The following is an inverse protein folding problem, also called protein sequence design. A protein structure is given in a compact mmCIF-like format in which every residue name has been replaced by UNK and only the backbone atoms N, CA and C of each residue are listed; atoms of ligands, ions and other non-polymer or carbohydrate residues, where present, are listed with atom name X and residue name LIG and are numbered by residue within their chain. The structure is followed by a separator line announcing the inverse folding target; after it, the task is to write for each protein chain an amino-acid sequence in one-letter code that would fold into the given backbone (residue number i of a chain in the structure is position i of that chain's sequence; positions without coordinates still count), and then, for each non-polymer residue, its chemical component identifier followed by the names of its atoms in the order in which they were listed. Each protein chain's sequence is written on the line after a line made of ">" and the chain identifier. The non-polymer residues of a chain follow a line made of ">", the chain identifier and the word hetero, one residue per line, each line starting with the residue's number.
data_IF_518214495811
#
_entry.id   IF_518214495811
#
_cell.length_a   1.000
_cell.length_b   1.000
_cell.length_c   1.000
_cell.angle_alpha   90.00
_cell.angle_beta   90.00
_cell.angle_gamma   90.00
#
_symmetry.space_group_name_H-M   'P 1'
#
loop_
_entity.id
_entity.type
_entity.pdbx_description
1 polymer ?
#
# COMPACT_ATOMS: atom_id res chain seq x y z
N UNK A 1 33.15 -4.47 9.81
CA UNK A 1 31.27 -4.96 8.81
C UNK A 1 31.22 -6.03 7.56
N UNK A 2 30.93 -7.03 8.40
CA UNK A 2 30.79 -7.78 7.56
C UNK A 2 29.72 -7.99 6.60
N UNK A 3 29.59 -8.27 5.46
CA UNK A 3 28.60 -7.95 4.34
C UNK A 3 27.15 -8.45 4.80
N UNK A 4 26.29 -7.81 4.51
CA UNK A 4 24.98 -8.57 5.07
C UNK A 4 24.87 -10.11 4.22
N UNK A 5 24.76 -10.73 4.93
CA UNK A 5 24.16 -12.52 4.36
C UNK A 5 22.74 -12.19 4.79
N UNK A 6 22.49 -12.10 3.82
CA UNK A 6 20.79 -11.32 3.27
C UNK A 6 20.32 -12.94 3.30
N UNK A 7 19.35 -12.76 4.24
CA UNK A 7 18.56 -14.73 4.03
C UNK A 7 17.74 -14.46 2.85
N UNK A 8 17.90 -15.69 1.52
CA UNK A 8 16.97 -15.12 -0.11
C UNK A 8 15.51 -15.45 0.21
N UNK A 9 15.25 -16.93 1.17
CA UNK A 9 13.92 -17.50 1.62
C UNK A 9 13.02 -16.26 2.41
N UNK A 10 13.79 -15.34 3.37
CA UNK A 10 12.63 -14.67 3.79
C UNK A 10 12.76 -13.47 2.43
N UNK A 11 13.21 -12.71 2.40
CA UNK A 11 13.29 -11.97 1.19
C UNK A 11 12.24 -12.29 0.29
N UNK A 12 12.24 -13.46 -0.44
CA UNK A 12 10.84 -14.49 -1.23
C UNK A 12 9.44 -14.29 -0.67
N UNK A 13 9.94 -14.50 0.78
CA UNK A 13 8.52 -14.77 1.29
C UNK A 13 7.70 -13.27 1.41
N UNK A 14 8.66 -12.04 2.47
CA UNK A 14 8.75 -10.94 2.04
C UNK A 14 7.69 -10.20 0.78
N UNK A 15 8.49 -10.51 -0.70
CA UNK A 15 7.90 -9.70 -1.66
C UNK A 15 7.06 -10.71 -2.01
N UNK A 16 6.44 -11.84 -1.84
CA UNK A 16 4.92 -13.02 -2.15
C UNK A 16 4.06 -12.41 -0.86
N UNK A 17 3.95 -12.04 0.27
CA UNK A 17 3.42 -11.18 1.30
C UNK A 17 3.03 -9.69 0.43
N UNK A 18 3.84 -9.30 0.31
CA UNK A 18 3.54 -7.63 -0.49
C UNK A 18 2.68 -7.63 -1.72
N UNK A 19 3.35 -8.89 -2.74
CA UNK A 19 2.57 -9.40 -3.85
C UNK A 19 1.00 -9.65 -3.65
N UNK A 20 0.64 -9.97 -2.80
CA UNK A 20 -0.74 -10.78 -2.11
C UNK A 20 -1.46 -9.43 -1.62
N UNK A 21 -0.95 -8.47 -1.06
CA UNK A 21 -1.73 -7.33 -0.50
C UNK A 21 -1.82 -6.15 -1.52
N UNK A 22 -1.36 -6.30 -2.53
CA UNK A 22 -1.69 -5.10 -3.75
C UNK A 22 -2.59 -5.93 -4.43
N UNK A 23 -2.65 -7.30 -4.49
CA UNK A 23 -3.66 -7.90 -5.38
C UNK A 23 -5.00 -8.03 -4.43
N UNK A 24 -5.32 -8.39 -3.45
CA UNK A 24 -6.44 -7.95 -2.24
C UNK A 24 -6.74 -6.08 -2.11
N UNK A 25 -6.13 -5.55 -2.43
CA UNK A 25 -5.89 -3.56 -2.60
C UNK A 25 -6.87 -3.56 -3.94
N UNK A 26 -6.66 -4.03 -5.18
CA UNK A 26 -7.10 -3.71 -6.57
C UNK A 26 -8.29 -4.56 -6.37
N UNK A 27 -8.65 -5.72 -5.84
CA UNK A 27 -9.72 -5.90 -5.61
C UNK A 27 -10.98 -5.82 -4.85
N UNK A 28 -10.13 -4.94 -3.86
CA UNK A 28 -11.16 -3.97 -2.80
C UNK A 28 -11.51 -5.12 -1.70
N UNK A 29 -10.76 -6.39 -1.43
CA UNK A 29 -11.11 -7.57 -0.46
C UNK A 29 -9.98 -6.80 0.65
N UNK A 30 -10.51 -5.86 1.67
CA UNK A 30 -10.17 -5.11 2.68
C UNK A 30 -9.48 -6.51 3.44
N UNK A 31 -10.51 -7.43 4.17
CA UNK A 31 -10.05 -8.81 4.68
C UNK A 31 -8.67 -9.44 4.74
N UNK A 32 -8.54 -9.81 3.08
CA UNK A 32 -7.18 -10.11 2.62
C UNK A 32 -6.14 -9.30 2.89
N UNK A 33 -6.31 -8.17 2.78
CA UNK A 33 -5.02 -7.53 3.06
C UNK A 33 -4.84 -7.70 4.40
N UNK A 34 -5.74 -7.34 5.20
CA UNK A 34 -5.39 -7.41 6.98
C UNK A 34 -4.98 -8.99 7.50
N UNK A 35 -5.39 -9.94 6.64
CA UNK A 35 -4.86 -11.11 7.25
C UNK A 35 -3.23 -10.60 7.03
N UNK A 36 -2.60 -10.35 5.95
CA UNK A 36 -1.01 -10.00 5.52
C UNK A 36 -0.62 -8.82 6.79
N UNK A 37 -1.31 -8.52 7.38
CA UNK A 37 -0.59 -7.50 8.22
C UNK A 37 -0.53 -8.01 10.34
N UNK A 38 0.69 -7.57 10.60
CA UNK A 38 0.39 -8.03 11.98
C UNK A 38 -0.89 -6.91 13.19
N UNK A 39 -1.36 -7.25 13.88
CA UNK A 39 -2.21 -6.74 14.93
C UNK A 39 -2.13 -5.48 15.28
N UNK A 40 -1.00 -5.08 15.47
CA UNK A 40 -0.07 -4.04 15.86
C UNK A 40 0.29 -3.07 15.02
N UNK A 41 0.34 -3.05 13.12
CA UNK A 41 0.32 -2.32 12.07
C UNK A 41 0.00 -1.30 12.20
N UNK A 42 1.57 -0.37 11.67
CA UNK A 42 0.93 1.12 11.50
C UNK A 42 0.79 1.24 9.82
N UNK A 43 -0.35 2.29 9.71
CA UNK A 43 -0.16 2.65 8.22
C UNK A 43 -0.26 4.00 8.27
N UNK A 44 0.69 4.75 7.42
CA UNK A 44 1.18 6.07 7.21
C UNK A 44 0.97 6.67 5.61
N UNK A 45 0.42 7.82 5.56
CA UNK A 45 0.06 8.40 4.10
C UNK A 45 0.90 10.26 5.22
N UNK A 46 2.38 10.33 4.45
CA UNK A 46 2.99 11.59 4.91
C UNK A 46 2.23 12.56 4.22
N UNK A 47 2.28 12.58 2.82
CA UNK A 47 1.33 13.14 2.01
C UNK A 47 -0.05 14.03 2.24
N UNK A 48 -0.76 13.39 2.98
CA UNK A 48 -1.93 13.50 3.74
C UNK A 48 -2.01 13.83 5.21
N UNK A 49 -0.80 13.93 5.56
CA UNK A 49 -0.48 13.53 7.32
C UNK A 49 -1.28 12.61 8.30
N UNK A 50 -1.65 11.55 7.84
CA UNK A 50 -2.66 10.34 8.12
C UNK A 50 -1.52 9.25 8.59
N UNK A 51 -2.07 8.58 10.04
CA UNK A 51 -1.29 7.75 10.76
C UNK A 51 -2.74 7.09 11.04
N UNK A 52 -2.46 5.49 11.24
CA UNK A 52 -3.44 4.99 11.89
C UNK A 52 -2.50 3.66 12.33
N UNK A 53 -3.27 3.42 13.68
CA UNK A 53 -2.25 1.98 14.58
C UNK A 53 -3.59 0.64 14.79
N UNK A 54 -2.92 -0.40 14.30
CA UNK A 54 -3.87 -1.58 14.46
C UNK A 54 -4.59 -1.67 13.49
N UNK A 55 -5.15 -3.16 13.62
CA UNK A 55 -5.51 -3.37 11.90
C UNK A 55 -7.04 -3.33 11.92
N UNK A 56 -7.67 -2.50 13.14
CA UNK A 56 -9.22 -1.99 13.16
C UNK A 56 -9.07 -0.47 12.25
N UNK A 57 -7.85 0.58 12.94
CA UNK A 57 -8.03 1.76 12.30
C UNK A 57 -7.79 1.72 10.74
N UNK A 58 -6.79 0.78 10.64
CA UNK A 58 -6.58 0.35 9.04
C UNK A 58 -7.28 0.06 8.56
N UNK A 59 -8.38 -0.88 8.77
CA UNK A 59 -9.42 -1.45 8.17
C UNK A 59 -10.17 -0.14 7.94
N UNK A 60 -11.11 0.66 9.10
CA UNK A 60 -11.74 1.33 8.32
C UNK A 60 -11.34 2.58 7.81
N UNK A 61 -10.31 3.12 7.94
CA UNK A 61 -9.63 4.12 6.50
C UNK A 61 -9.75 3.07 5.14
N UNK A 62 -9.17 1.71 4.91
CA UNK A 62 -9.07 1.36 3.58
C UNK A 62 -10.51 1.35 3.31
N UNK A 63 -11.60 0.74 3.94
CA UNK A 63 -12.69 0.93 3.65
C UNK A 63 -13.44 2.24 3.05
N UNK A 64 -13.07 3.12 3.98
CA UNK A 64 -13.38 4.85 3.63
C UNK A 64 -12.71 5.29 2.39
N UNK A 65 -11.53 4.40 2.01
CA UNK A 65 -10.50 5.06 0.83
C UNK A 65 -11.27 4.28 -0.61
N UNK A 66 -11.19 2.99 -0.28
CA UNK A 66 -11.41 2.35 -1.49
C UNK A 66 -13.10 2.42 -1.66
N UNK A 67 -13.94 2.51 -1.25
CA UNK A 67 -15.12 3.25 -1.26
C UNK A 67 -15.86 4.11 -1.99
N UNK A 68 -14.50 5.21 -2.27
CA UNK A 68 -14.16 6.69 -3.37
C UNK A 68 -13.22 6.44 -4.58
N UNK A 69 -13.15 5.18 -4.98
CA UNK A 69 -12.32 4.74 -6.04
C UNK A 69 -12.98 3.76 -6.64
N UNK A 70 -13.12 3.52 -7.89
CA UNK A 70 -13.06 2.59 -9.16
C UNK A 70 -12.56 2.44 -10.07
N UNK A 71 -12.60 1.46 -10.98
CA UNK A 71 -11.65 0.95 -11.90
C UNK A 71 -9.63 1.22 -11.64
N UNK A 72 -9.42 0.43 -10.03
CA UNK A 72 -7.99 0.48 -9.99
C UNK A 72 -7.51 -0.27 -10.18
N UNK A 73 -6.34 0.17 -11.10
CA UNK A 73 -5.02 -0.35 -11.91
C UNK A 73 -3.53 -0.24 -11.16
N UNK A 74 -3.06 -0.63 -11.09
CA UNK A 74 -1.75 -0.59 -10.38
C UNK A 74 -0.42 -1.44 -11.95
N UNK A 75 0.69 -0.54 -11.99
CA UNK A 75 1.55 -0.70 -12.69
C UNK A 75 2.84 -0.80 -11.62
N UNK A 76 3.38 -1.95 -11.50
CA UNK A 76 4.68 -2.13 -11.09
C UNK A 76 5.61 -1.54 -11.44
N UNK A 77 6.33 -0.14 -11.34
CA UNK A 77 7.84 -0.10 -12.16
C UNK A 77 8.69 -0.56 -11.96
N UNK A 78 9.10 -0.98 -10.19
CA UNK A 78 9.94 -1.81 -9.23
C UNK A 78 9.66 -1.93 -7.96
N UNK A 79 10.23 -3.22 -7.69
CA UNK A 79 10.12 -3.90 -6.07
C UNK A 79 11.14 -4.34 -6.08
N UNK A 80 11.81 -4.29 -4.92
CA UNK A 80 12.84 -4.89 -4.06
C UNK A 80 12.43 -5.23 -2.50
N UNK A 81 13.25 -6.12 -1.80
CA UNK A 81 13.36 -6.29 -0.37
C UNK A 81 14.46 -6.82 0.09
N UNK A 82 14.81 -6.26 1.26
CA UNK A 82 15.68 -7.01 2.02
C UNK A 82 14.67 -8.31 3.29
N UNK A 83 15.42 -8.78 4.03
CA UNK A 83 14.98 -9.04 4.96
C UNK A 83 13.78 -8.71 6.16
N UNK A 84 13.86 -7.35 6.44
CA UNK A 84 13.11 -6.61 7.07
C UNK A 84 12.11 -5.29 6.54
N UNK A 85 12.47 -4.99 5.35
CA UNK A 85 11.68 -4.01 4.09
C UNK A 85 11.48 -4.18 3.20
N UNK A 86 10.27 -3.96 2.66
CA UNK A 86 9.61 -4.40 0.69
C UNK A 86 9.56 -2.45 0.23
N UNK A 87 9.83 -2.44 -0.71
CA UNK A 87 9.84 -1.15 -1.16
C UNK A 87 9.00 -1.51 -2.68
N UNK A 88 7.85 -0.77 -2.95
CA UNK A 88 7.13 -0.78 -4.07
C UNK A 88 7.70 0.46 -4.70
N UNK A 89 7.48 0.98 -5.77
CA UNK A 89 7.15 1.79 -6.63
C UNK A 89 6.38 1.44 -7.87
N UNK A 90 5.14 2.28 -7.66
CA UNK A 90 4.09 1.40 -8.37
C UNK A 90 3.53 3.25 -9.48
N UNK A 91 2.71 2.94 -10.45
CA UNK A 91 1.91 4.20 -10.71
C UNK A 91 0.41 3.05 -10.77
N UNK A 92 -0.82 4.13 -10.23
CA UNK A 92 -1.69 3.73 -9.78
C UNK A 92 -2.27 4.79 -10.74
N UNK A 93 -3.88 3.96 -11.58
CA UNK A 93 -4.80 4.72 -12.03
C UNK A 93 -6.03 4.65 -11.67
N UNK A 94 -7.05 5.62 -11.25
CA UNK A 94 -8.10 4.85 -10.80
C UNK A 94 -9.16 6.44 -11.12
N UNK A 95 -10.55 6.02 -11.35
CA UNK A 95 -11.61 7.20 -11.23
C UNK A 95 -12.07 7.15 -9.75
N UNK A 96 -11.66 9.02 -9.63
CA UNK A 96 -12.43 9.34 -8.32
C UNK A 96 -13.77 8.99 -7.95
N UNK A 97 -14.66 8.58 -7.32
CA UNK A 97 -16.21 8.59 -7.24
C UNK A 97 -16.62 9.58 -6.20
N UNK A 98 -16.32 9.62 -5.49
CA UNK A 98 -16.68 10.36 -3.88
C UNK A 98 -15.22 11.45 -3.36
N UNK A 99 -16.31 12.45 -2.67
CA UNK A 99 -15.29 13.68 -1.97
C UNK A 99 -14.24 13.44 -1.09
N UNK A 100 -12.96 13.98 -0.77
CA UNK A 100 -12.32 13.83 0.19
C UNK A 100 -11.39 13.00 0.51
N UNK A 101 -11.12 12.23 -0.11
CA UNK A 101 -10.02 11.17 -0.39
C UNK A 101 -8.74 12.39 -0.72
N UNK A 102 -8.48 12.84 -1.87
CA UNK A 102 -8.06 13.63 -2.60
C UNK A 102 -8.24 15.15 -2.87
N UNK A 103 -8.02 15.97 -2.81
CA UNK A 103 -7.99 17.41 -3.56
C UNK A 103 -8.55 17.46 -4.91
N UNK A 104 -9.23 17.04 -5.37
CA UNK A 104 -9.79 16.45 -6.52
C UNK A 104 -11.21 16.36 -6.45
N UNK A 105 -11.89 16.49 -7.61
CA UNK A 105 -13.65 16.79 -7.86
C UNK A 105 -13.76 15.05 -7.98
N UNK A 106 -15.13 14.25 -7.69
CA UNK A 106 -15.32 13.07 -8.48
C UNK A 106 -16.12 13.47 -9.27
N UNK A 107 -15.31 12.25 -9.98
CA UNK A 107 -15.05 12.09 -11.48
C UNK A 107 -14.13 11.92 -12.70
N UNK A 108 -12.95 12.67 -11.55
CA UNK A 108 -12.02 13.18 -11.83
C UNK A 108 -11.21 11.64 -12.32
N UNK A 109 -10.09 11.29 -13.36
CA UNK A 109 -8.93 10.34 -13.91
C UNK A 109 -8.09 10.60 -12.79
N UNK A 110 -7.66 10.08 -11.78
CA UNK A 110 -6.55 9.93 -11.42
C UNK A 110 -5.14 9.08 -12.15
N UNK A 111 -4.08 9.71 -12.29
CA UNK A 111 -2.55 8.67 -12.23
C UNK A 111 -1.79 9.47 -11.00
N UNK A 112 -1.58 8.46 -10.11
CA UNK A 112 -0.41 8.65 -8.82
C UNK A 112 0.57 7.77 -9.12
N UNK A 113 1.46 8.45 -8.75
CA UNK A 113 2.73 7.95 -8.53
C UNK A 113 2.75 7.64 -6.83
N UNK A 114 3.43 6.25 -6.88
CA UNK A 114 3.11 5.54 -5.63
C UNK A 114 4.48 4.95 -5.17
N UNK A 115 4.62 5.62 -3.97
CA UNK A 115 6.05 4.69 -3.22
C UNK A 115 5.29 4.34 -1.76
N UNK A 116 5.30 2.80 -1.92
CA UNK A 116 5.20 1.95 -0.86
C UNK A 116 6.53 1.76 -0.22
N UNK A 117 6.89 1.85 1.05
CA UNK A 117 7.77 1.25 1.91
C UNK A 117 6.65 0.54 3.17
N UNK A 118 7.26 -0.93 3.19
CA UNK A 118 6.78 -1.71 4.30
C UNK A 118 7.51 -2.20 5.15
N UNK A 119 7.52 -2.41 6.35
CA UNK A 119 8.45 -2.98 7.34
C UNK A 119 7.66 -4.49 7.91
N UNK A 120 8.86 -5.47 7.08
CA UNK A 120 8.35 -7.11 7.29
C UNK A 120 8.57 -7.63 8.87
N UNK A 121 8.02 -8.04 9.54
CA UNK A 121 8.36 -8.65 10.79
C UNK A 121 7.51 -10.18 10.52
N UNK A 122 8.18 -11.00 10.67
CA UNK A 122 7.62 -12.40 10.94
C UNK A 122 7.27 -13.09 9.40
N UNK A 123 7.25 -12.66 8.33
CA UNK A 123 6.59 -12.77 6.98
C UNK A 123 5.14 -11.83 6.85
N UNK A 124 4.75 -11.31 7.76
CA UNK A 124 3.80 -10.17 7.70
C UNK A 124 4.12 -8.49 7.89
N UNK A 125 3.62 -7.62 7.45
CA UNK A 125 3.50 -6.55 7.23
C UNK A 125 3.38 -5.68 8.73
N UNK A 126 4.52 -5.45 8.85
CA UNK A 126 4.37 -4.43 10.25
C UNK A 126 4.02 -3.10 10.35
N UNK A 127 4.13 -2.15 9.01
CA UNK A 127 4.10 -1.13 8.77
C UNK A 127 3.66 -0.42 7.42
N UNK A 128 3.24 -0.07 6.73
CA UNK A 128 3.25 0.50 5.68
C UNK A 128 3.16 1.61 5.37
N UNK A 129 4.03 2.35 4.67
CA UNK A 129 4.07 3.81 4.52
C UNK A 129 4.20 4.35 3.10
N UNK A 130 2.43 5.09 3.05
CA UNK A 130 2.69 5.43 1.05
C UNK A 130 2.88 6.76 1.34
N UNK A 131 3.74 6.94 0.01
CA UNK A 131 4.39 8.27 -0.20
C UNK A 131 3.32 8.64 -1.65
N UNK A 132 2.20 9.52 -1.69
CA UNK A 132 1.39 9.47 -3.23
C UNK A 132 1.45 11.13 -3.35
N UNK A 133 1.64 10.84 -4.73
CA UNK A 133 1.70 11.60 -5.50
C UNK A 133 1.28 12.08 -6.83
N UNK A 134 -0.38 13.07 -6.74
CA UNK A 134 -1.38 12.31 -7.50
C UNK A 134 -1.23 13.54 -8.46
N UNK A 135 -2.56 13.40 -10.11
CA UNK A 135 -2.19 14.35 -10.99
C UNK A 135 -3.45 13.67 -11.18
N UNK A 136 -3.87 14.83 -11.62
CA UNK A 136 -5.65 14.40 -12.79
C UNK A 136 -4.73 14.03 -14.49
N UNK A 137 -5.33 13.11 -14.49
CA UNK A 137 -5.12 12.76 -16.10
C UNK A 137 -5.84 13.46 -16.59
N UNK A 138 -4.84 13.34 -17.92
CA UNK A 138 -5.43 14.54 -19.24
C UNK A 138 -5.93 13.99 -20.28
#
# INVERSE_FOLDING_TARGET
>A
MSSDNQNPEIIAANLAAVEAHFHSEATNEVEAALDLYTDDVVWEAPARGLRFEGKRAVADNYTQMFAKMEDVEFETLQRFATEDRVVDDSVVRFRLTGEGYLPLNSGTQVEMRLVHIFEMRDGLISKEIGYEMWRAAS
#
